data_IF_734625713344
#
_entry.id   IF_734625713344
#
_cell.length_a   1.000
_cell.length_b   1.000
_cell.length_c   1.000
_cell.angle_alpha   90.00
_cell.angle_beta   90.00
_cell.angle_gamma   90.00
#
_symmetry.space_group_name_H-M   'P 1'
#
loop_
_entity.id
_entity.type
_entity.pdbx_description
1 polymer ?
#
# COMPACT_ATOMS: atom_id res chain seq x y z
N UNK A 1 -14.23 14.46 -9.83
CA UNK A 1 -14.65 13.16 -9.82
C UNK A 1 -15.65 12.69 -11.23
N UNK A 2 -16.66 13.36 -11.50
CA UNK A 2 -17.78 13.79 -12.29
C UNK A 2 -17.35 13.67 -13.85
N UNK A 3 -16.54 14.49 -13.62
CA UNK A 3 -15.51 14.65 -15.13
C UNK A 3 -14.69 14.04 -15.65
N UNK A 4 -13.41 13.31 -14.91
CA UNK A 4 -12.63 11.88 -15.13
C UNK A 4 -13.94 10.73 -15.13
N UNK A 5 -14.86 10.51 -13.98
CA UNK A 5 -15.51 9.51 -14.10
C UNK A 5 -16.99 9.94 -15.27
N UNK A 6 -16.92 11.26 -15.75
CA UNK A 6 -17.95 11.07 -17.04
C UNK A 6 -17.11 10.73 -18.37
N UNK A 7 -15.80 11.25 -18.28
CA UNK A 7 -15.23 10.36 -19.39
C UNK A 7 -15.13 8.91 -19.05
N UNK A 8 -14.78 8.84 -18.28
CA UNK A 8 -14.52 7.32 -17.96
C UNK A 8 -15.96 6.67 -17.78
N UNK A 9 -16.68 7.17 -18.37
CA UNK A 9 -18.32 6.95 -17.66
C UNK A 9 -18.93 6.43 -19.54
N UNK A 10 -18.60 7.54 -20.00
CA UNK A 10 -19.00 7.85 -21.10
C UNK A 10 -18.20 6.70 -22.49
N UNK A 11 -17.12 5.65 -22.42
CA UNK A 11 -17.07 4.90 -22.87
C UNK A 11 -17.25 3.39 -21.91
N UNK A 12 -18.48 2.98 -22.28
CA UNK A 12 -18.66 1.51 -21.43
C UNK A 12 -18.50 1.69 -20.56
N UNK A 13 -19.47 1.57 -20.12
CA UNK A 13 -19.97 0.99 -18.40
C UNK A 13 -19.85 -0.23 -18.10
N UNK A 14 -19.75 -1.08 -18.96
CA UNK A 14 -19.50 -2.78 -19.25
C UNK A 14 -17.89 -3.07 -18.52
N UNK A 15 -17.50 -2.10 -19.40
CA UNK A 15 -15.46 -2.32 -19.96
C UNK A 15 -15.15 -1.95 -17.74
N UNK A 16 -15.65 -1.35 -17.26
CA UNK A 16 -15.63 -0.87 -15.76
C UNK A 16 -16.39 -1.64 -14.84
N UNK A 17 -17.29 -2.01 -14.99
CA UNK A 17 -18.14 -2.35 -13.95
C UNK A 17 -17.13 -3.55 -13.41
N UNK A 18 -16.49 -4.48 -14.09
CA UNK A 18 -16.13 -5.67 -13.54
C UNK A 18 -14.34 -5.28 -13.06
N UNK A 19 -13.64 -4.57 -13.48
CA UNK A 19 -13.02 -3.72 -12.32
C UNK A 19 -12.92 -3.11 -11.40
N UNK A 20 -14.09 -2.71 -11.26
CA UNK A 20 -14.83 -1.96 -10.23
C UNK A 20 -15.39 -3.13 -8.87
N UNK A 21 -15.66 -4.23 -9.63
CA UNK A 21 -16.33 -5.03 -8.92
C UNK A 21 -15.16 -6.17 -8.19
N UNK A 22 -14.24 -5.93 -8.56
CA UNK A 22 -12.67 -6.77 -8.43
C UNK A 22 -12.23 -5.09 -7.20
N UNK A 23 -12.08 -4.19 -7.59
CA UNK A 23 -11.25 -3.45 -6.66
C UNK A 23 -12.49 -3.26 -5.65
N UNK A 24 -13.60 -3.58 -5.11
CA UNK A 24 -14.65 -3.61 -4.08
C UNK A 24 -14.28 -4.81 -3.35
N UNK A 25 -14.09 -6.17 -4.13
CA UNK A 25 -13.62 -7.75 -3.37
C UNK A 25 -12.30 -7.69 -2.50
N UNK A 26 -11.56 -6.60 -3.53
CA UNK A 26 -10.00 -6.66 -2.92
C UNK A 26 -9.88 -6.43 -1.55
N UNK A 27 -10.47 -4.75 -1.75
CA UNK A 27 -10.44 -3.58 -0.69
C UNK A 27 -11.23 -4.44 0.17
N UNK A 28 -12.39 -4.53 0.17
CA UNK A 28 -13.50 -4.82 1.31
C UNK A 28 -13.02 -6.57 1.81
N UNK A 29 -11.94 -7.16 1.20
CA UNK A 29 -11.47 -8.78 2.41
C UNK A 29 -11.51 -8.02 3.51
N UNK A 30 -11.31 -9.36 4.28
CA UNK A 30 -10.89 -9.59 5.75
C UNK A 30 -11.79 -8.16 6.46
N UNK A 31 -13.36 -8.00 5.91
CA UNK A 31 -13.74 -7.18 7.09
C UNK A 31 -15.35 -7.67 7.40
N UNK A 32 -16.10 -7.27 7.96
CA UNK A 32 -17.69 -7.92 8.16
C UNK A 32 -18.08 -8.22 7.05
N UNK A 33 -18.31 -7.50 5.79
CA UNK A 33 -19.22 -7.42 4.85
C UNK A 33 -18.63 -8.60 4.37
N UNK A 34 -17.06 -9.02 4.46
CA UNK A 34 -16.31 -10.05 3.70
C UNK A 34 -15.35 -11.19 4.38
N UNK A 35 -15.54 -11.78 5.52
CA UNK A 35 -14.58 -12.08 6.14
C UNK A 35 -13.75 -13.07 5.77
N UNK A 36 -12.47 -13.02 6.24
CA UNK A 36 -11.62 -13.99 5.75
C UNK A 36 -11.00 -13.19 4.27
N UNK A 37 -10.23 -14.35 3.68
CA UNK A 37 -9.57 -13.65 2.28
C UNK A 37 -9.76 -14.51 0.94
N UNK A 38 -10.98 -15.16 1.05
CA UNK A 38 -11.55 -15.36 -0.04
C UNK A 38 -11.98 -14.72 -1.26
N UNK A 39 -12.16 -13.15 -0.84
CA UNK A 39 -12.76 -12.49 -2.04
C UNK A 39 -11.34 -12.13 -2.40
N UNK A 40 -9.87 -11.92 -2.19
CA UNK A 40 -8.81 -11.56 -2.40
C UNK A 40 -8.80 -12.51 -3.43
N UNK A 41 -8.60 -14.22 -3.21
CA UNK A 41 -8.27 -15.09 -4.27
C UNK A 41 -9.25 -15.05 -5.30
N UNK A 42 -10.27 -14.33 -5.56
CA UNK A 42 -11.29 -13.70 -6.54
C UNK A 42 -10.70 -12.81 -7.30
N UNK A 43 -10.15 -11.69 -6.47
CA UNK A 43 -9.38 -11.09 -7.46
C UNK A 43 -7.76 -11.26 -7.90
N UNK A 44 -7.35 -12.15 -7.40
CA UNK A 44 -6.31 -12.73 -7.80
C UNK A 44 -6.44 -13.53 -9.12
N UNK A 45 -7.09 -14.29 -8.78
CA UNK A 45 -8.13 -15.18 -9.90
C UNK A 45 -8.23 -14.52 -11.07
N UNK A 46 -9.02 -13.97 -10.93
CA UNK A 46 -9.13 -12.66 -11.94
C UNK A 46 -8.36 -11.53 -12.82
N UNK A 47 -7.13 -11.19 -12.04
CA UNK A 47 -5.83 -10.78 -12.92
C UNK A 47 -5.23 -11.93 -13.47
N UNK A 48 -4.94 -12.39 -12.88
CA UNK A 48 -4.27 -13.95 -13.43
C UNK A 48 -4.79 -14.55 -14.67
N UNK A 49 -6.35 -14.65 -14.88
CA UNK A 49 -6.78 -15.11 -15.62
C UNK A 49 -6.43 -14.06 -17.26
N UNK A 50 -6.59 -13.30 -16.76
CA UNK A 50 -6.49 -12.24 -18.03
C UNK A 50 -5.25 -11.69 -17.99
N UNK A 51 -4.00 -11.97 -17.66
CA UNK A 51 -2.72 -12.07 -17.87
C UNK A 51 -2.08 -13.22 -18.62
N UNK A 52 -2.63 -14.59 -18.21
CA UNK A 52 -2.69 -15.75 -18.84
C UNK A 52 -3.11 -15.98 -20.46
N UNK A 53 -4.24 -15.58 -20.26
CA UNK A 53 -5.10 -15.63 -21.47
C UNK A 53 -4.45 -14.46 -22.75
N UNK A 54 -3.85 -13.14 -21.94
CA UNK A 54 -3.92 -12.28 -23.24
C UNK A 54 -1.87 -11.79 -23.23
N UNK A 55 -1.24 -11.81 -22.62
CA UNK A 55 0.29 -11.57 -22.31
C UNK A 55 0.52 -12.42 -22.64
N UNK A 56 2.21 -12.54 -23.04
CA UNK A 56 2.87 -13.36 -23.62
C UNK A 56 3.99 -13.60 -22.85
N UNK A 57 4.45 -14.87 -22.17
CA UNK A 57 5.48 -14.82 -21.59
C UNK A 57 6.93 -14.60 -21.54
N UNK A 58 7.51 -14.14 -21.06
CA UNK A 58 8.63 -13.21 -20.87
C UNK A 58 9.24 -13.16 -19.75
N UNK A 59 10.33 -13.86 -19.56
CA UNK A 59 11.49 -13.66 -18.79
C UNK A 59 12.25 -12.25 -18.09
N UNK A 60 12.14 -11.34 -19.83
CA UNK A 60 12.93 -10.22 -19.38
C UNK A 60 12.55 -9.20 -18.20
N UNK A 61 11.52 -8.95 -18.14
CA UNK A 61 10.89 -7.86 -16.73
C UNK A 61 11.03 -8.77 -15.25
N UNK A 62 10.62 -9.92 -15.48
CA UNK A 62 10.34 -10.84 -14.03
C UNK A 62 12.19 -11.38 -13.22
N UNK A 63 13.37 -11.17 -13.83
CA UNK A 63 14.56 -11.39 -13.19
C UNK A 63 14.66 -11.40 -11.99
N UNK A 64 14.62 -9.94 -12.02
CA UNK A 64 14.42 -9.69 -10.17
C UNK A 64 13.87 -10.16 -9.52
N UNK A 65 12.41 -10.59 -10.15
CA UNK A 65 11.47 -11.05 -9.01
C UNK A 65 11.73 -12.74 -9.24
N UNK A 66 11.48 -13.51 -9.92
CA UNK A 66 12.63 -14.46 -10.10
C UNK A 66 13.71 -14.90 -8.97
N UNK A 67 14.99 -13.92 -8.79
CA UNK A 67 16.18 -13.95 -7.60
C UNK A 67 15.23 -13.69 -6.37
N UNK A 68 14.46 -12.95 -6.25
CA UNK A 68 13.63 -12.83 -4.84
C UNK A 68 12.90 -13.85 -4.30
N UNK A 69 11.90 -14.17 -5.28
CA UNK A 69 11.96 -15.80 -5.18
C UNK A 69 12.98 -16.74 -5.00
N UNK A 70 13.82 -17.07 -5.35
CA UNK A 70 15.05 -18.10 -5.16
C UNK A 70 15.30 -17.26 -3.75
N UNK A 71 15.95 -16.42 -3.59
CA UNK A 71 16.09 -15.83 -2.41
C UNK A 71 15.17 -16.18 -0.84
N UNK A 72 14.11 -16.46 -1.31
CA UNK A 72 12.98 -17.15 -0.39
C UNK A 72 13.26 -17.48 -0.12
N UNK A 73 13.28 -19.04 -0.84
CA UNK A 73 13.58 -20.65 -0.91
C UNK A 73 14.58 -20.72 -0.75
N UNK A 74 15.82 -20.13 -0.83
CA UNK A 74 17.28 -20.05 -0.10
C UNK A 74 16.93 -20.15 1.44
N UNK A 75 16.67 -18.89 2.02
CA UNK A 75 16.18 -18.61 3.22
C UNK A 75 15.84 -19.85 3.69
N UNK A 76 15.07 -20.65 3.46
CA UNK A 76 14.80 -21.62 4.12
C UNK A 76 15.61 -22.68 4.59
N UNK A 77 16.86 -22.73 3.99
CA UNK A 77 18.23 -23.60 4.22
C UNK A 77 18.41 -23.43 6.26
N UNK A 78 18.56 -21.88 6.56
CA UNK A 78 18.76 -21.13 7.18
C UNK A 78 18.00 -22.14 8.63
N UNK A 79 17.18 -22.17 8.84
CA UNK A 79 15.85 -23.09 9.81
C UNK A 79 15.36 -24.47 9.59
N UNK A 80 15.19 -24.90 8.22
CA UNK A 80 14.67 -26.01 7.62
C UNK A 80 13.44 -25.99 8.33
N UNK A 81 12.27 -24.73 8.39
CA UNK A 81 11.72 -24.85 7.78
C UNK A 81 10.47 -24.24 7.13
N UNK A 82 9.57 -24.59 6.42
CA UNK A 82 8.97 -24.89 5.24
C UNK A 82 7.37 -24.38 5.67
N UNK A 83 7.24 -22.96 5.17
CA UNK A 83 5.56 -23.36 5.85
C UNK A 83 4.89 -22.66 3.93
N UNK A 84 4.04 -23.11 3.96
CA UNK A 84 2.88 -22.97 2.79
C UNK A 84 2.31 -21.89 2.49
N UNK A 85 3.36 -20.76 3.02
CA UNK A 85 3.03 -19.19 2.64
C UNK A 85 4.00 -19.06 2.00
N UNK A 86 4.86 -19.50 1.60
CA UNK A 86 5.70 -19.43 0.18
C UNK A 86 5.43 -20.01 -0.82
N UNK A 87 4.44 -21.13 -0.77
CA UNK A 87 3.95 -21.19 -2.02
C UNK A 87 2.64 -19.90 -2.54
N UNK A 88 2.02 -19.71 -1.09
CA UNK A 88 1.00 -18.64 -1.32
C UNK A 88 2.26 -17.25 -2.09
N UNK A 89 3.22 -17.08 -1.74
CA UNK A 89 3.75 -15.96 -2.16
C UNK A 89 4.48 -16.09 -3.46
N UNK A 90 4.22 -17.19 -3.83
CA UNK A 90 5.24 -17.20 -5.02
C UNK A 90 3.92 -16.99 -5.50
N UNK A 91 2.64 -17.78 -5.60
CA UNK A 91 1.54 -17.64 -6.55
C UNK A 91 0.90 -16.47 -6.64
N UNK A 92 1.09 -15.47 -5.82
CA UNK A 92 1.24 -13.76 -5.54
C UNK A 92 2.01 -13.33 -6.36
N UNK A 93 3.67 -13.71 -6.16
CA UNK A 93 4.68 -13.21 -7.11
C UNK A 93 4.33 -13.78 -8.65
N UNK A 94 3.58 -14.51 -8.96
CA UNK A 94 3.78 -15.39 -10.79
C UNK A 94 2.49 -13.96 -11.24
N UNK A 95 1.31 -13.86 -10.18
CA UNK A 95 0.68 -13.03 -10.69
C UNK A 95 0.97 -11.69 -10.85
N UNK A 96 1.25 -11.03 -9.86
CA UNK A 96 1.37 -9.73 -9.77
C UNK A 96 2.71 -9.40 -10.84
N UNK A 97 3.94 -10.38 -10.86
CA UNK A 97 5.40 -9.72 -11.46
C UNK A 97 4.87 -9.98 -12.93
N UNK A 98 5.59 -9.44 -13.65
CA UNK A 98 5.51 -8.81 -15.02
C UNK A 98 6.42 -10.13 -16.24
N UNK A 99 5.60 -11.77 -15.75
CA UNK A 99 6.00 -12.80 -16.31
C UNK A 99 4.63 -12.76 -17.93
N UNK A 100 3.83 -12.52 -17.88
CA UNK A 100 2.77 -12.54 -18.58
C UNK A 100 2.60 -11.14 -19.27
N UNK A 101 3.44 -10.27 -20.51
CA UNK A 101 3.42 -9.14 -21.08
C UNK A 101 2.86 -8.71 -22.39
N UNK A 102 2.05 -8.18 -22.37
CA UNK A 102 1.42 -7.30 -24.18
C UNK A 102 0.60 -6.06 -24.04
N UNK A 103 0.56 -5.50 -25.16
CA UNK A 103 -0.30 -4.23 -24.78
C UNK A 103 -1.65 -4.14 -24.36
N UNK A 104 -2.31 -5.36 -24.12
CA UNK A 104 -3.34 -5.78 -23.68
C UNK A 104 -3.64 -5.64 -21.94
N UNK A 105 -2.67 -6.05 -21.83
CA UNK A 105 -2.07 -6.55 -19.93
C UNK A 105 -1.64 -5.69 -19.60
N UNK A 106 -0.84 -4.48 -20.46
CA UNK A 106 -0.17 -3.50 -19.95
C UNK A 106 -1.60 -2.52 -19.55
N UNK A 107 -2.41 -2.20 -21.08
CA UNK A 107 -3.76 -1.32 -20.78
C UNK A 107 -4.67 -1.96 -19.81
N UNK A 108 -4.91 -2.51 -19.47
CA UNK A 108 -5.32 -3.94 -18.27
C UNK A 108 -5.62 -3.21 -17.09
N UNK A 109 -3.63 -3.64 -16.62
CA UNK A 109 -2.95 -3.31 -15.39
C UNK A 109 -3.38 -1.98 -15.03
N UNK A 110 -2.91 -1.27 -16.08
CA UNK A 110 -3.22 0.30 -15.89
C UNK A 110 -4.53 0.67 -15.61
N UNK A 111 -5.55 0.31 -16.23
CA UNK A 111 -6.74 0.48 -16.03
C UNK A 111 -7.59 -0.44 -13.92
N UNK A 112 -7.04 -1.16 -14.28
CA UNK A 112 -7.32 -2.02 -12.88
C UNK A 112 -6.65 -1.31 -11.37
N UNK A 113 -5.51 -0.87 -11.82
CA UNK A 113 -4.72 0.07 -10.55
C UNK A 113 -5.48 0.95 -10.17
N UNK A 114 -5.93 1.97 -11.79
CA UNK A 114 -6.60 3.42 -11.57
C UNK A 114 -7.72 3.26 -10.97
N UNK A 115 -8.89 1.10 -10.90
CA UNK A 115 -9.88 2.04 -10.56
C UNK A 115 -9.60 1.88 -8.63
N UNK A 116 -8.86 0.32 -8.54
CA UNK A 116 -8.64 0.01 -7.05
C UNK A 116 -7.95 1.38 -6.47
N UNK A 117 -7.10 2.27 -7.05
CA UNK A 117 -6.52 3.40 -6.37
C UNK A 117 -7.79 4.26 -5.85
N UNK A 118 -8.67 4.36 -7.05
CA UNK A 118 -9.99 5.83 -7.04
C UNK A 118 -11.11 4.95 -6.34
N UNK A 119 -10.70 3.41 -5.70
CA UNK A 119 -11.26 2.75 -4.73
C UNK A 119 -11.22 3.89 -3.06
N UNK A 120 -10.09 3.72 -3.16
CA UNK A 120 -9.73 4.12 -1.66
C UNK A 120 -9.89 5.52 -0.90
N UNK A 121 -10.53 6.42 -1.78
CA UNK A 121 -11.63 7.44 -1.18
C UNK A 121 -12.98 6.81 -0.67
N UNK A 122 -13.67 6.20 -1.77
CA UNK A 122 -14.53 5.37 -1.67
C UNK A 122 -14.63 4.64 -0.15
N UNK A 123 -13.99 3.73 0.31
CA UNK A 123 -13.79 2.88 1.54
C UNK A 123 -13.34 4.29 2.75
N UNK A 124 -12.97 4.97 2.19
CA UNK A 124 -12.43 5.91 3.74
C UNK A 124 -14.06 7.06 3.57
N UNK A 125 -14.78 7.54 2.81
CA UNK A 125 -15.86 7.69 3.24
C UNK A 125 -16.88 6.44 4.08
N UNK A 126 -17.10 5.52 3.55
CA UNK A 126 -17.77 4.25 4.54
C UNK A 126 -17.29 4.22 5.81
N UNK A 127 -15.60 4.16 5.88
CA UNK A 127 -15.33 4.96 7.41
C UNK A 127 -15.92 5.69 8.58
N UNK A 128 -15.69 6.61 7.63
CA UNK A 128 -16.58 7.94 7.57
C UNK A 128 -18.06 7.55 8.43
N UNK A 129 -18.85 7.11 7.47
CA UNK A 129 -20.01 7.02 8.10
C UNK A 129 -20.08 6.05 9.08
N UNK A 130 -19.25 4.89 8.98
CA UNK A 130 -19.08 4.00 10.10
C UNK A 130 -18.91 4.73 11.13
N UNK A 131 -17.89 5.38 11.57
CA UNK A 131 -17.48 6.39 12.21
C UNK A 131 -18.96 6.96 13.04
N UNK A 132 -19.76 7.65 12.52
CA UNK A 132 -20.95 8.23 12.68
C UNK A 132 -21.89 7.72 13.30
N UNK A 133 -21.77 6.38 13.01
CA UNK A 133 -23.02 5.51 13.04
C UNK A 133 -22.42 4.47 14.89
N UNK A 134 -21.36 5.06 14.76
CA UNK A 134 -20.59 3.62 16.13
C UNK A 134 -20.37 2.49 15.69
N UNK A 135 -20.15 2.54 14.23
CA UNK A 135 -19.81 0.88 14.02
C UNK A 135 -18.38 0.11 14.07
N UNK A 136 -17.81 -0.36 14.71
CA UNK A 136 -15.92 -0.68 14.74
C UNK A 136 -16.51 -2.09 15.12
N UNK A 137 -16.08 -2.56 14.15
CA UNK A 137 -15.48 -4.25 13.86
C UNK A 137 -15.18 -5.06 14.91
N UNK A 138 -13.64 -4.05 14.95
CA UNK A 138 -12.94 -4.35 15.91
C UNK A 138 -13.21 -4.42 17.52
N UNK A 139 -13.88 -3.39 17.69
CA UNK A 139 -14.73 -3.17 19.14
C UNK A 139 -15.60 -4.59 19.33
N UNK A 140 -16.38 -5.03 18.15
CA UNK A 140 -17.09 -6.39 18.65
C UNK A 140 -16.64 -7.54 18.64
N UNK A 141 -15.54 -7.76 18.41
CA UNK A 141 -15.00 -8.91 19.08
C UNK A 141 -14.74 -8.97 20.32
N UNK A 142 -15.14 -8.32 21.28
CA UNK A 142 -14.86 -8.17 22.43
C UNK A 142 -13.26 -7.90 23.37
N UNK A 143 -12.23 -7.78 22.04
CA UNK A 143 -11.20 -7.85 23.03
C UNK A 143 -10.61 -6.11 23.52
N UNK A 144 -11.00 -5.38 23.54
CA UNK A 144 -10.50 -4.27 24.38
C UNK A 144 -11.57 -2.68 23.91
N UNK A 145 -12.65 -2.32 24.39
CA UNK A 145 -13.32 -1.29 24.35
C UNK A 145 -12.66 0.17 24.29
N UNK A 146 -11.52 -0.13 24.05
CA UNK A 146 -10.78 1.59 24.79
C UNK A 146 -9.90 2.02 22.86
N UNK A 147 -10.15 1.32 21.89
CA UNK A 147 -9.21 0.70 20.77
C UNK A 147 -9.90 1.14 19.49
N UNK A 148 -8.37 1.57 18.56
CA UNK A 148 -8.39 2.13 17.21
C UNK A 148 -9.64 1.73 16.72
N UNK A 149 -10.17 2.51 15.90
CA UNK A 149 -11.41 2.66 15.06
C UNK A 149 -10.92 1.59 13.61
N UNK A 150 -12.00 0.71 13.47
CA UNK A 150 -11.56 -0.04 12.30
C UNK A 150 -12.69 -0.26 11.05
N UNK A 151 -13.93 0.30 11.72
CA UNK A 151 -14.79 0.51 10.69
C UNK A 151 -15.35 -1.03 10.41
N UNK A 152 -15.65 -1.25 9.33
CA UNK A 152 -16.00 -2.53 8.69
C UNK A 152 -14.88 -3.66 9.23
N UNK A 153 -13.49 -3.30 9.41
CA UNK A 153 -12.76 -4.54 8.96
C UNK A 153 -12.28 -5.03 10.64
N UNK A 154 -11.82 -6.06 10.60
CA UNK A 154 -11.54 -6.88 12.16
C UNK A 154 -10.47 -6.38 12.55
N UNK A 155 -9.81 -5.16 12.34
CA UNK A 155 -8.22 -4.32 12.53
C UNK A 155 -8.03 -3.19 12.08
N UNK A 156 -7.73 -2.35 12.57
CA UNK A 156 -7.58 -0.68 12.93
C UNK A 156 -6.54 -0.74 11.52
N UNK A 157 -5.09 -2.52 11.35
CA UNK A 157 -4.58 -2.18 10.16
C UNK A 157 -4.60 -2.49 8.86
N UNK A 158 -6.03 -2.64 8.96
CA UNK A 158 -6.49 -2.77 7.13
C UNK A 158 -7.05 -1.70 7.18
N UNK A 159 -7.96 -0.52 7.92
CA UNK A 159 -8.13 0.73 7.74
C UNK A 159 -7.37 1.81 7.58
N UNK A 160 -5.93 1.68 8.30
CA UNK A 160 -5.23 2.38 8.16
C UNK A 160 -4.34 3.07 6.87
N UNK A 161 -3.96 1.77 6.20
CA UNK A 161 -3.14 2.18 4.92
C UNK A 161 -4.25 2.58 3.55
N UNK A 162 -5.26 2.23 3.85
CA UNK A 162 -6.89 2.73 3.20
C UNK A 162 -6.94 4.00 3.65
N UNK A 163 -6.96 4.60 4.55
CA UNK A 163 -7.12 5.92 4.54
C UNK A 163 -5.97 6.79 4.30
N UNK A 164 -4.82 6.55 4.79
CA UNK A 164 -3.29 7.54 4.35
C UNK A 164 -3.18 7.16 3.09
N UNK A 165 -3.60 6.07 2.24
CA UNK A 165 -3.27 6.26 0.64
C UNK A 165 -4.68 7.02 -0.18
N UNK A 166 -5.87 6.83 0.63
CA UNK A 166 -6.61 7.23 0.42
C UNK A 166 -6.40 9.62 0.19
N UNK A 167 -5.83 9.90 1.58
CA UNK A 167 -5.16 11.08 1.69
C UNK A 167 -4.62 11.10 -0.17
N UNK A 168 -3.62 10.45 0.16
CA UNK A 168 -2.21 11.02 -0.86
C UNK A 168 -3.36 11.23 -2.63
N UNK A 169 -4.14 10.48 -2.41
CA UNK A 169 -5.11 10.12 -4.18
C UNK A 169 -5.82 11.27 -4.06
N UNK A 170 -6.47 11.60 -3.00
CA UNK A 170 -7.41 13.12 -3.12
C UNK A 170 -6.78 14.13 -3.51
N UNK A 171 -5.51 14.43 -3.02
CA UNK A 171 -4.47 15.43 -2.91
C UNK A 171 -3.95 15.55 -4.40
N UNK A 172 -3.80 14.45 -5.00
CA UNK A 172 -3.63 14.05 -6.67
C UNK A 172 -5.23 14.49 -7.54
N UNK A 173 -6.12 14.27 -7.01
CA UNK A 173 -7.36 14.43 -7.39
C UNK A 173 -7.63 16.29 -7.09
N UNK A 174 -6.98 16.47 -6.80
CA UNK A 174 -7.30 18.38 -6.44
C UNK A 174 -6.70 18.80 -7.18
N UNK A 175 -5.06 18.58 -7.64
CA UNK A 175 -4.37 18.98 -8.81
C UNK A 175 -5.16 18.49 -9.97
N UNK A 176 -5.72 17.71 -10.50
CA UNK A 176 -6.05 17.43 -11.73
C UNK A 176 -7.49 18.09 -11.77
N UNK A 177 -7.95 18.67 -10.62
CA UNK A 177 -9.72 19.46 -11.37
C UNK A 177 -9.17 20.78 -11.59
N UNK A 178 -10.18 21.31 -12.00
CA UNK A 178 -9.98 22.44 -12.76
C UNK A 178 -11.43 23.70 -12.36
N UNK A 179 -12.48 22.69 -12.18
CA UNK A 179 -13.57 23.33 -11.56
C UNK A 179 -13.43 23.47 -9.68
N UNK A 180 -13.39 24.95 -9.74
CA UNK A 180 -13.36 25.34 -8.35
C UNK A 180 -14.47 24.63 -7.19
N UNK A 181 -15.62 24.45 -7.63
CA UNK A 181 -16.91 23.45 -7.02
C UNK A 181 -16.29 21.94 -6.92
N UNK A 182 -15.93 21.51 -7.71
CA UNK A 182 -15.53 19.89 -7.22
C UNK A 182 -14.17 19.94 -6.66
N UNK A 183 -13.25 21.46 -6.62
CA UNK A 183 -12.01 21.09 -5.93
C UNK A 183 -12.71 21.42 -4.58
N UNK A 184 -13.91 22.08 -3.95
CA UNK A 184 -13.98 22.39 -2.64
C UNK A 184 -14.33 20.78 -2.34
N UNK A 185 -15.76 19.73 -2.78
CA UNK A 185 -15.89 18.66 -2.59
C UNK A 185 -14.61 18.27 -2.30
N UNK A 186 -13.75 17.58 -3.09
CA UNK A 186 -12.62 16.62 -3.31
C UNK A 186 -11.58 17.19 -1.77
N UNK A 187 -11.42 18.69 -1.55
CA UNK A 187 -11.18 18.91 -0.24
C UNK A 187 -11.76 18.79 1.15
N UNK A 188 -13.22 18.89 1.16
CA UNK A 188 -14.11 18.38 1.87
C UNK A 188 -13.74 16.64 2.17
N UNK A 189 -13.76 16.37 1.47
CA UNK A 189 -13.59 14.57 1.08
C UNK A 189 -12.17 14.37 1.79
N UNK A 190 -10.89 15.61 1.19
CA UNK A 190 -10.06 15.00 1.92
C UNK A 190 -9.72 15.11 3.23
N UNK A 191 -9.95 16.60 4.18
CA UNK A 191 -10.29 16.90 5.20
C UNK A 191 -10.79 15.18 6.22
N UNK A 192 -12.30 14.63 5.62
CA UNK A 192 -12.58 13.90 6.02
C UNK A 192 -11.77 12.23 6.46
N UNK A 193 -11.46 12.15 5.39
CA UNK A 193 -10.37 11.20 5.18
C UNK A 193 -8.87 11.21 6.15
N UNK A 194 -8.44 12.56 5.97
CA UNK A 194 -7.31 12.52 7.44
C UNK A 194 -7.80 12.32 8.24
N UNK A 195 -9.19 12.65 8.83
CA UNK A 195 -9.53 12.35 10.27
C UNK A 195 -9.82 10.88 10.31
N UNK A 196 -10.51 10.01 9.39
CA UNK A 196 -10.41 8.82 9.84
C UNK A 196 -8.78 7.83 9.36
N UNK A 197 -8.08 8.57 8.90
CA UNK A 197 -6.96 8.51 9.23
C UNK A 197 -5.79 8.33 10.45
N UNK A 198 -6.89 9.23 11.39
CA UNK A 198 -6.62 10.03 12.79
C UNK A 198 -7.19 8.89 13.58
N UNK A 199 -8.79 8.89 13.44
CA UNK A 199 -9.14 7.96 14.47
C UNK A 199 -8.64 5.81 14.07
N UNK A 200 -8.13 6.28 13.15
CA UNK A 200 -7.79 4.36 13.23
C UNK A 200 -6.18 4.28 14.19
N UNK A 201 -6.21 5.87 14.48
CA UNK A 201 -4.84 5.58 15.21
C UNK A 201 -3.63 5.06 14.83
N UNK A 202 -2.94 4.98 13.65
CA UNK A 202 -2.19 4.84 13.04
C UNK A 202 -1.19 5.70 12.88
N UNK A 203 -0.57 5.83 13.65
CA UNK A 203 0.82 7.02 13.20
C UNK A 203 1.55 6.62 12.22
N UNK A 204 1.73 5.45 11.64
CA UNK A 204 2.78 4.98 10.42
C UNK A 204 1.91 5.78 9.19
N UNK A 205 0.23 5.56 9.24
CA UNK A 205 -0.66 5.56 7.62
C UNK A 205 -0.54 7.22 7.77
N UNK A 206 -0.37 8.55 8.97
CA UNK A 206 -0.11 9.65 9.31
C UNK A 206 1.11 10.23 8.25
N UNK A 207 1.94 9.81 8.86
CA UNK A 207 3.31 10.35 8.70
C UNK A 207 3.35 9.66 7.07
N UNK A 208 3.27 8.61 6.64
CA UNK A 208 3.59 7.94 5.02
C UNK A 208 2.95 9.15 4.50
N UNK A 209 1.48 9.52 4.94
CA UNK A 209 0.46 10.32 3.66
C UNK A 209 0.95 11.35 3.58
N UNK A 210 1.55 12.32 4.99
CA UNK A 210 1.64 13.58 5.28
C UNK A 210 3.18 13.74 4.60
N UNK A 211 4.23 12.93 4.89
CA UNK A 211 5.53 12.84 3.83
C UNK A 211 5.46 12.71 1.96
N UNK A 212 4.34 11.58 1.60
CA UNK A 212 3.87 11.66 0.20
C UNK A 212 3.57 13.06 -0.47
N UNK A 213 2.28 13.73 0.57
CA UNK A 213 1.88 14.31 0.21
C UNK A 213 2.61 15.58 0.13
N UNK A 214 3.33 15.60 1.36
CA UNK A 214 4.26 17.02 0.75
C UNK A 214 5.52 16.96 -0.30
N UNK A 215 5.96 15.55 -0.41
CA UNK A 215 6.67 15.40 -1.85
C UNK A 215 5.87 15.69 -2.75
N UNK A 216 4.57 15.25 -3.20
CA UNK A 216 3.95 15.70 -4.49
C UNK A 216 3.32 17.25 -4.50
N UNK A 217 3.59 17.53 -3.47
CA UNK A 217 3.44 19.47 -3.52
C UNK A 217 4.15 19.89 -4.32
N UNK A 218 5.32 19.54 -3.56
CA UNK A 218 6.81 19.95 -3.97
C UNK A 218 7.02 19.91 -5.89
N UNK A 219 7.05 18.48 -5.73
CA UNK A 219 7.16 18.12 -7.20
C UNK A 219 6.20 18.75 -8.06
N UNK A 220 5.09 19.14 -8.06
CA UNK A 220 4.07 19.84 -8.89
C UNK A 220 4.15 21.57 -8.87
N UNK A 221 4.55 21.79 -7.48
CA UNK A 221 4.82 23.72 -7.17
C UNK A 221 5.74 24.16 -8.49
N UNK A 222 5.74 24.92 -9.49
CA UNK A 222 6.36 25.79 -9.84
C UNK A 222 7.20 26.83 -9.49
N UNK A 223 6.54 26.91 -7.86
CA UNK A 223 6.81 28.42 -7.57
C UNK A 223 7.15 28.21 -5.82
N UNK A 224 8.16 28.84 -5.39
CA UNK A 224 8.24 28.51 -4.19
C UNK A 224 7.27 29.06 -2.70
N UNK A 225 6.85 30.30 -3.28
CA UNK A 225 6.29 30.97 -2.78
C UNK A 225 4.63 30.18 -2.44
N UNK A 226 4.43 29.14 -3.70
CA UNK A 226 2.94 28.14 -3.52
C UNK A 226 3.71 27.32 -2.82
N UNK A 227 5.06 26.56 -2.56
CA UNK A 227 5.03 25.55 -1.99
C UNK A 227 5.18 25.92 -0.50
N UNK A 228 5.60 27.07 -0.11
CA UNK A 228 5.46 27.94 1.49
C UNK A 228 4.35 28.29 1.80
N UNK A 229 3.79 28.42 1.11
CA UNK A 229 1.81 28.57 1.64
C UNK A 229 1.27 27.16 1.62
N UNK A 230 1.46 25.67 0.53
CA UNK A 230 0.87 24.79 1.06
C UNK A 230 1.18 24.47 2.38
N UNK A 231 2.64 24.45 2.86
CA UNK A 231 3.03 23.94 3.75
C UNK A 231 2.95 24.47 5.09
N UNK A 232 2.70 25.91 5.04
CA UNK A 232 1.73 26.72 6.23
C UNK A 232 0.36 26.38 6.10
N UNK A 233 -0.18 25.74 5.05
CA UNK A 233 -1.75 25.54 5.37
C UNK A 233 -1.87 23.95 6.19
N UNK A 234 -0.61 23.16 5.71
CA UNK A 234 -0.81 22.17 6.12
C UNK A 234 0.01 21.96 7.34
N UNK A 235 0.71 22.57 7.98
CA UNK A 235 1.43 22.91 9.35
C UNK A 235 0.15 23.31 10.09
N UNK A 236 -0.73 24.82 9.84
CA UNK A 236 -2.31 25.24 10.29
C UNK A 236 -2.79 24.50 10.55
N UNK A 237 -3.39 23.47 9.70
CA UNK A 237 -4.38 22.23 9.67
C UNK A 237 -4.22 21.09 10.54
N UNK A 238 -2.86 21.23 10.53
CA UNK A 238 -2.14 20.20 11.24
C UNK A 238 -2.22 20.59 13.07
N UNK A 239 -1.66 21.84 13.30
CA UNK A 239 -1.67 21.89 14.67
C UNK A 239 -3.19 22.61 15.19
N UNK A 240 -4.32 22.92 14.75
CA UNK A 240 -6.00 22.75 14.85
C UNK A 240 -6.03 21.19 14.90
N UNK A 241 -5.87 20.34 14.31
CA UNK A 241 -6.42 19.11 14.16
C UNK A 241 -5.63 18.54 14.80
N UNK A 242 -4.00 18.32 15.40
CA UNK A 242 -3.08 17.37 16.61
C UNK A 242 -3.88 17.19 17.90
N UNK A 243 -4.57 18.78 18.62
CA UNK A 243 -5.24 19.01 20.16
C UNK A 243 -6.75 18.32 20.22
N UNK A 244 -7.42 18.10 19.23
CA UNK A 244 -8.75 18.11 18.98
C UNK A 244 -8.50 16.50 18.78
N UNK A 245 -7.59 15.64 18.61
CA UNK A 245 -7.31 14.72 18.19
C UNK A 245 -6.71 14.04 19.52
N UNK A 246 -5.69 15.14 19.91
CA UNK A 246 -5.22 14.04 20.97
C UNK A 246 -6.40 13.99 22.61
N UNK A 247 -6.91 15.03 22.34
CA UNK A 247 -8.32 15.05 23.41
C UNK A 247 -9.59 13.95 23.05
N UNK A 248 -9.40 13.54 21.76
CA UNK A 248 -10.33 12.36 21.34
C UNK A 248 -9.79 10.89 21.50
N UNK A 249 -8.73 10.53 21.78
CA UNK A 249 -8.27 9.73 21.16
C UNK A 249 -6.75 9.37 22.55
N UNK A 250 -7.14 8.83 23.60
CA UNK A 250 -6.66 8.05 25.11
C UNK A 250 -5.77 7.68 24.33
N UNK A 251 -6.00 6.58 23.60
CA UNK A 251 -5.18 5.91 22.74
C UNK A 251 -3.75 6.44 22.07
N UNK A 252 -3.48 7.39 21.84
CA UNK A 252 -2.46 7.94 21.19
C UNK A 252 -2.10 8.77 22.23
N UNK A 253 -2.53 9.45 22.94
CA UNK A 253 -1.98 9.78 24.47
C UNK A 253 -0.84 9.14 24.72
N UNK A 254 -1.51 7.41 25.57
CA UNK A 254 -1.19 6.55 25.60
C UNK A 254 0.04 6.10 24.99
N UNK A 255 0.31 6.19 23.66
CA UNK A 255 1.54 5.68 23.02
C UNK A 255 2.07 7.04 22.64
N UNK A 256 1.95 8.03 23.10
CA UNK A 256 2.85 9.36 22.80
C UNK A 256 3.10 9.59 24.38
N UNK A 257 2.57 9.49 25.22
CA UNK A 257 3.01 10.05 26.43
C UNK A 257 3.97 8.58 27.39
N UNK A 258 4.08 7.37 26.55
CA UNK A 258 4.86 6.19 26.88
C UNK A 258 4.73 5.50 28.27
N UNK A 259 3.10 5.14 27.71
CA UNK A 259 2.92 4.26 29.30
C UNK A 259 3.71 3.16 29.30
N UNK A 260 4.41 2.86 30.83
CA UNK A 260 5.12 1.61 31.06
C UNK A 260 6.56 1.48 30.51
N UNK A 261 7.39 2.59 30.07
CA UNK A 261 8.57 2.24 29.82
C UNK A 261 9.01 1.60 28.60
N UNK A 262 8.25 1.24 27.69
CA UNK A 262 8.10 0.96 26.08
C UNK A 262 8.10 2.17 25.08
N UNK A 263 9.16 3.27 25.20
CA UNK A 263 9.06 4.32 24.24
C UNK A 263 8.66 3.24 22.58
N UNK A 264 9.01 2.08 22.37
CA UNK A 264 8.72 1.71 20.83
C UNK A 264 7.74 0.26 20.82
N UNK A 265 7.13 -0.23 22.20
CA UNK A 265 6.54 -1.03 22.75
C UNK A 265 7.08 -2.42 21.86
N UNK A 266 6.81 -3.70 21.63
CA UNK A 266 6.82 -4.57 21.28
C UNK A 266 7.63 -4.48 20.13
N UNK A 267 7.58 -3.56 19.23
CA UNK A 267 8.73 -3.35 17.74
C UNK A 267 10.13 -3.02 18.55
N UNK A 268 10.58 -2.83 19.29
CA UNK A 268 12.02 -2.24 19.87
C UNK A 268 12.51 -3.66 20.14
N UNK A 269 11.66 -4.34 20.88
CA UNK A 269 12.28 -6.03 20.98
C UNK A 269 12.34 -6.80 19.95
N UNK A 270 11.45 -6.60 18.81
CA UNK A 270 11.68 -7.40 16.98
C UNK A 270 12.84 -6.90 16.39
N UNK A 271 13.17 -5.75 16.67
CA UNK A 271 14.25 -5.26 15.77
C UNK A 271 15.34 -5.79 16.38
N UNK A 272 15.35 -5.79 17.78
CA UNK A 272 16.99 -5.87 18.40
C UNK A 272 16.86 -7.52 18.07
N UNK A 273 16.37 -8.28 18.51
CA UNK A 273 16.45 -10.01 18.22
C UNK A 273 16.68 -10.04 16.67
N UNK A 274 15.68 -9.30 15.80
CA UNK A 274 15.79 -9.54 14.48
C UNK A 274 17.33 -9.34 13.90
N UNK A 275 18.07 -8.04 14.42
CA UNK A 275 19.41 -7.72 14.18
C UNK A 275 20.47 -8.60 14.76
N UNK A 276 20.18 -9.08 16.09
CA UNK A 276 21.08 -10.22 16.41
C UNK A 276 21.14 -11.42 16.04
N UNK A 277 20.08 -11.87 15.57
CA UNK A 277 19.84 -12.73 14.47
C UNK A 277 20.25 -13.23 12.88
N UNK A 278 20.45 -11.34 12.64
CA UNK A 278 21.20 -11.35 11.33
C UNK A 278 22.40 -11.57 11.67
N UNK A 279 23.50 -11.21 12.16
CA UNK A 279 24.53 -11.01 12.53
C UNK A 279 25.22 -12.82 12.64
N UNK A 280 23.94 -13.94 12.64
CA UNK A 280 24.11 -15.40 12.69
C UNK A 280 24.47 -15.90 10.93
N UNK A 281 23.48 -15.24 10.48
CA UNK A 281 22.75 -15.60 9.13
C UNK A 281 23.05 -14.37 8.20
N UNK A 282 23.87 -13.62 7.80
CA UNK A 282 23.90 -12.43 7.10
C UNK A 282 23.45 -12.39 5.55
N UNK A 283 23.76 -13.41 5.47
CA UNK A 283 23.62 -13.53 3.83
C UNK A 283 22.28 -13.80 3.27
N UNK A 284 21.65 -15.08 4.24
CA UNK A 284 20.18 -15.67 4.04
C UNK A 284 19.03 -15.31 4.97
N UNK A 285 19.21 -14.86 5.59
CA UNK A 285 18.33 -14.61 7.18
C UNK A 285 18.14 -15.16 7.64
N UNK A 286 17.13 -14.92 8.39
CA UNK A 286 16.42 -16.35 9.44
C UNK A 286 15.52 -17.21 8.86
N UNK A 287 15.39 -17.02 7.59
CA UNK A 287 14.15 -17.71 6.74
C UNK A 287 12.68 -17.24 6.60
N UNK A 288 12.59 -17.50 5.09
CA UNK A 288 11.16 -16.82 5.12
C UNK A 288 9.92 -17.20 6.38
N UNK A 289 8.71 -16.45 6.38
CA UNK A 289 7.78 -16.78 7.47
C UNK A 289 8.54 -16.86 8.77
N UNK A 290 9.39 -16.41 9.28
CA UNK A 290 9.59 -16.49 10.95
C UNK A 290 10.22 -14.88 11.21
N UNK A 291 9.48 -15.15 12.31
CA UNK A 291 10.69 -13.98 13.35
C UNK A 291 10.50 -14.29 14.46
N UNK A 292 11.51 -13.43 14.73
CA UNK A 292 12.61 -13.95 16.31
C UNK A 292 11.82 -12.90 17.37
N UNK A 293 11.18 -13.21 18.43
CA UNK A 293 10.37 -12.13 19.39
C UNK A 293 10.88 -12.87 20.75
N UNK A 294 11.17 -12.50 21.47
CA UNK A 294 11.26 -12.80 23.51
C UNK A 294 12.27 -14.33 23.26
N UNK A 295 13.81 -14.42 22.81
CA UNK A 295 14.51 -15.16 22.00
C UNK A 295 13.47 -16.44 21.65
N UNK A 296 12.52 -16.26 21.03
CA UNK A 296 11.81 -17.47 20.62
C UNK A 296 11.86 -17.51 19.07
N UNK A 297 12.17 -18.08 18.26
CA UNK A 297 11.88 -18.23 16.50
C UNK A 297 10.07 -18.54 16.54
N UNK A 298 9.49 -17.76 16.00
CA UNK A 298 8.06 -17.94 15.45
C UNK A 298 7.86 -18.20 14.04
N UNK A 299 7.49 -19.40 14.16
CA UNK A 299 7.49 -19.75 12.76
C UNK A 299 5.92 -19.57 12.29
N UNK A 300 6.08 -19.13 11.00
CA UNK A 300 4.55 -18.85 10.29
C UNK A 300 4.35 -17.58 10.59
N UNK A 301 5.32 -17.07 11.13
CA UNK A 301 5.09 -15.49 11.45
C UNK A 301 5.69 -14.54 10.30
N UNK A 302 5.01 -13.54 9.43
CA UNK A 302 5.71 -12.73 8.56
C UNK A 302 6.16 -11.41 9.00
N UNK A 303 5.16 -11.07 10.29
CA UNK A 303 5.82 -9.91 10.91
C UNK A 303 7.12 -9.26 11.47
N UNK A 304 7.98 -8.67 11.01
CA UNK A 304 8.82 -8.20 12.30
C UNK A 304 8.58 -6.56 12.42
N UNK A 305 6.97 -6.02 12.23
CA UNK A 305 6.76 -4.65 12.36
C UNK A 305 7.40 -4.02 11.29
N UNK A 306 8.42 -4.19 10.31
CA UNK A 306 8.49 -3.59 9.15
C UNK A 306 8.44 -4.36 7.79
N UNK A 307 8.07 -4.13 6.60
CA UNK A 307 8.37 -4.74 5.36
C UNK A 307 9.56 -4.99 5.01
N UNK A 308 10.66 -3.54 4.85
CA UNK A 308 11.61 -3.59 5.13
C UNK A 308 12.69 -4.32 5.64
N UNK A 309 12.40 -4.23 6.93
CA UNK A 309 12.90 -5.01 7.93
C UNK A 309 12.68 -6.58 7.51
N UNK A 310 11.83 -7.01 7.57
CA UNK A 310 10.94 -8.43 7.41
C UNK A 310 11.81 -8.80 5.87
N UNK A 311 12.16 -8.37 4.93
CA UNK A 311 12.90 -8.60 4.16
C UNK A 311 14.49 -8.83 4.55
N UNK A 312 15.07 -8.06 5.29
CA UNK A 312 16.48 -8.15 5.93
C UNK A 312 16.86 -9.47 6.65
N UNK A 313 15.61 -8.98 7.65
CA UNK A 313 15.76 -10.41 8.54
C UNK A 313 15.50 -11.49 7.73
N UNK A 314 14.75 -12.03 7.32
CA UNK A 314 14.16 -13.39 6.25
C UNK A 314 15.07 -13.96 5.36
N UNK A 315 15.32 -12.55 4.67
CA UNK A 315 16.07 -13.07 3.58
C UNK A 315 17.66 -12.67 3.35
N UNK A 316 18.27 -11.41 4.65
CA UNK A 316 19.25 -11.32 4.28
C UNK A 316 19.51 -10.50 3.32
N UNK A 317 21.11 -10.02 3.02
CA UNK A 317 21.55 -8.97 2.28
C UNK A 317 21.09 -9.68 0.99
N UNK A 318 21.08 -10.95 0.76
CA UNK A 318 20.64 -11.40 -0.95
C UNK A 318 18.98 -10.51 -0.69
N UNK A 319 17.89 -11.13 -0.34
CA UNK A 319 17.27 -9.92 -0.59
C UNK A 319 17.12 -8.83 -0.64
N UNK A 320 17.70 -8.09 0.43
CA UNK A 320 17.89 -6.47 0.82
C UNK A 320 18.70 -5.71 -0.48
N UNK A 321 19.15 -6.78 -1.28
CA UNK A 321 19.78 -6.52 -2.62
C UNK A 321 19.03 -6.57 -3.41
N UNK A 322 18.28 -7.30 -3.57
CA UNK A 322 17.62 -7.90 -4.86
C UNK A 322 16.44 -6.55 -4.96
N UNK A 323 15.72 -6.19 -3.64
CA UNK A 323 15.16 -5.39 -3.40
C UNK A 323 15.51 -3.95 -3.74
N UNK A 324 16.49 -3.73 -3.67
CA UNK A 324 17.28 -2.56 -3.95
C UNK A 324 17.33 -2.27 -5.53
N UNK A 325 17.44 -3.63 -6.12
CA UNK A 325 17.96 -3.38 -7.68
C UNK A 325 16.20 -3.55 -8.32
N UNK A 326 15.35 -3.66 -7.83
CA UNK A 326 14.04 -3.80 -8.05
C UNK A 326 13.41 -2.19 -7.59
N UNK A 327 13.49 -1.62 -6.36
CA UNK A 327 13.21 0.16 -6.92
C UNK A 327 14.33 0.60 -7.36
N UNK A 328 15.55 0.32 -8.15
CA UNK A 328 16.18 1.01 -8.81
C UNK A 328 15.60 1.26 -10.24
N UNK A 329 15.22 -0.21 -10.88
CA UNK A 329 14.32 -0.33 -11.89
C UNK A 329 13.13 0.49 -11.89
N UNK A 330 12.40 0.82 -10.41
CA UNK A 330 11.83 1.42 -10.59
C UNK A 330 11.70 3.32 -10.80
N UNK A 331 12.91 3.58 -10.44
CA UNK A 331 13.25 4.93 -11.00
C UNK A 331 13.31 5.38 -12.24
N UNK A 332 13.39 4.85 -12.91
CA UNK A 332 13.18 4.42 -14.57
C UNK A 332 12.30 5.04 -15.47
N UNK A 333 11.03 5.06 -14.36
CA UNK A 333 10.06 5.58 -15.01
C UNK A 333 9.68 7.44 -14.44
N UNK A 334 10.62 8.21 -13.73
CA UNK A 334 10.54 9.08 -13.02
C UNK A 334 10.61 10.47 -14.61
N UNK A 335 11.24 9.79 -15.88
CA UNK A 335 11.44 10.61 -16.52
C UNK A 335 10.09 10.77 -17.46
N UNK A 336 9.14 9.90 -17.21
CA UNK A 336 7.76 9.87 -17.92
C UNK A 336 6.46 10.31 -17.13
N UNK A 337 6.78 10.69 -15.46
CA UNK A 337 5.63 10.99 -14.63
C UNK A 337 5.08 12.54 -15.12
N UNK A 338 5.66 13.07 -15.78
CA UNK A 338 5.76 14.72 -16.02
C UNK A 338 4.38 14.68 -17.11
N UNK A 339 4.31 13.75 -18.06
CA UNK A 339 3.86 13.32 -18.87
C UNK A 339 2.69 12.34 -19.13
N UNK A 340 2.32 11.96 -18.30
CA UNK A 340 1.14 10.59 -17.56
C UNK A 340 0.37 11.25 -16.46
N UNK A 341 -0.37 11.82 -16.35
CA UNK A 341 -1.18 11.65 -14.67
C UNK A 341 -1.30 10.80 -14.02
N UNK A 342 -2.26 9.37 -15.46
CA UNK A 342 -2.18 7.93 -14.14
C UNK A 342 -0.62 7.48 -13.69
N UNK A 343 -0.02 7.77 -14.31
CA UNK A 343 1.58 7.40 -13.58
C UNK A 343 1.94 8.02 -12.88
N UNK A 344 1.50 9.36 -12.47
CA UNK A 344 1.79 9.96 -10.89
C UNK A 344 1.29 9.52 -10.09
N UNK A 345 -0.26 9.31 -10.50
CA UNK A 345 -1.23 8.62 -9.45
C UNK A 345 -0.31 6.96 -8.38
N UNK A 346 0.31 6.20 -9.67
CA UNK A 346 0.92 5.32 -9.50
C UNK A 346 2.33 5.29 -8.41
N UNK A 347 2.97 6.62 -9.13
CA UNK A 347 3.98 6.27 -8.50
C UNK A 347 3.94 7.09 -7.06
N UNK A 348 3.35 7.83 -6.87
CA UNK A 348 3.10 8.45 -5.62
C UNK A 348 2.60 7.71 -4.64
N UNK A 349 1.24 6.75 -5.23
CA UNK A 349 0.96 5.61 -4.19
C UNK A 349 2.01 4.51 -4.07
N UNK A 350 2.84 4.38 -4.94
CA UNK A 350 3.86 3.75 -4.18
C UNK A 350 4.95 3.95 -3.56
N UNK A 351 5.25 5.41 -3.63
CA UNK A 351 5.95 5.86 -2.56
C UNK A 351 5.07 6.52 -1.16
N UNK A 352 4.16 6.28 -1.33
CA UNK A 352 2.97 5.75 0.15
C UNK A 352 3.16 4.91 0.56
N UNK A 353 3.16 3.72 -0.07
CA UNK A 353 3.25 2.18 0.14
C UNK A 353 4.71 1.79 0.71
N UNK A 354 6.07 2.31 0.13
CA UNK A 354 7.53 2.36 0.47
C UNK A 354 7.49 2.78 1.60
N UNK A 355 6.82 3.97 2.31
CA UNK A 355 7.16 4.80 3.64
C UNK A 355 5.62 3.90 4.35
N UNK A 356 5.34 3.62 4.20
CA UNK A 356 4.55 2.93 5.49
C UNK A 356 5.01 1.67 5.77
N UNK A 357 5.50 0.75 4.58
CA UNK A 357 6.65 -0.30 5.22
C UNK A 357 7.56 -0.20 5.80
N UNK A 358 7.85 1.19 5.41
CA UNK A 358 9.05 1.40 7.28
C UNK A 358 8.96 1.24 8.70
N UNK A 359 7.24 0.77 8.57
CA UNK A 359 6.70 0.57 10.11
C UNK A 359 5.46 -0.64 9.56
N UNK A 360 5.47 -1.03 8.45
CA UNK A 360 4.19 -2.02 8.62
C UNK A 360 4.59 -3.53 8.16
N UNK A 361 4.17 -4.68 8.42
CA UNK A 361 5.23 -5.87 7.60
C UNK A 361 3.80 -6.32 6.56
N UNK A 362 4.08 -5.64 5.32
CA UNK A 362 3.13 -6.31 3.60
C UNK A 362 3.86 -6.65 2.78
N UNK A 363 5.23 -6.18 2.82
CA UNK A 363 6.11 -6.73 1.44
C UNK A 363 5.86 -8.42 1.23
N UNK A 364 6.19 -9.22 2.37
CA UNK A 364 6.29 -10.80 2.46
C UNK A 364 4.88 -11.14 2.24
N UNK A 365 4.22 -10.44 3.13
CA UNK A 365 2.70 -11.03 3.71
C UNK A 365 1.75 -11.50 2.18
N UNK A 366 0.97 -12.83 2.08
CA UNK A 366 0.01 -13.09 1.54
C UNK A 366 -1.21 -12.98 1.89
N UNK A 367 -2.45 -12.57 1.51
CA UNK A 367 -3.60 -12.55 2.15
C UNK A 367 -4.01 -10.85 2.55
N UNK A 368 -2.89 -10.02 2.07
CA UNK A 368 -3.50 -8.93 2.63
C UNK A 368 -3.28 -7.90 0.91
N UNK A 369 -4.66 -7.36 1.21
CA UNK A 369 -4.30 -6.48 -0.43
C UNK A 369 -3.47 -5.75 -0.80
N UNK A 370 -3.19 -5.34 -0.15
CA UNK A 370 -1.87 -4.15 0.17
C UNK A 370 -0.72 -4.32 -0.39
N UNK A 371 0.04 -5.81 0.00
CA UNK A 371 0.90 -6.55 -0.76
C UNK A 371 0.93 -6.75 -2.02
N UNK A 372 -0.52 -7.38 -2.59
CA UNK A 372 -0.76 -7.35 -3.74
C UNK A 372 -0.56 -5.78 -4.81
N UNK A 373 -1.44 -4.92 -4.13
CA UNK A 373 -0.85 -3.63 -4.59
C UNK A 373 0.24 -2.94 -4.63
N UNK A 374 0.78 -3.42 -4.01
CA UNK A 374 2.82 -3.00 -4.21
C UNK A 374 3.06 -3.51 -5.39
N UNK A 375 2.64 -5.22 -5.24
CA UNK A 375 3.88 -6.23 -6.06
C UNK A 375 2.97 -5.82 -7.60
N UNK A 376 1.51 -5.12 -7.93
CA UNK A 376 1.46 -5.22 -8.91
C UNK A 376 1.54 -3.52 -9.94
N UNK A 377 1.69 -2.67 -8.75
CA UNK A 377 2.22 -1.35 -9.35
C UNK A 377 3.57 -1.48 -9.31
N UNK A 378 4.54 -2.03 -8.83
CA UNK A 378 6.11 -2.15 -8.34
C UNK A 378 5.87 -2.96 -10.59
N UNK A 379 5.04 -3.48 -10.50
CA UNK A 379 5.47 -4.81 -12.06
C UNK A 379 4.69 -3.75 -13.12
N UNK A 380 3.70 -2.83 -12.97
CA UNK A 380 3.36 -1.84 -14.14
C UNK A 380 4.48 -1.14 -14.41
N UNK A 381 5.01 -0.31 -13.29
CA UNK A 381 5.69 0.80 -12.96
C UNK A 381 7.25 0.49 -13.66
N UNK A 382 7.68 -0.87 -13.34
CA UNK A 382 8.95 -1.35 -14.44
C UNK A 382 9.06 -1.70 -15.92
N UNK A 383 7.34 -2.03 -16.09
CA UNK A 383 7.12 -2.11 -17.42
C UNK A 383 6.83 -1.05 -18.38
N UNK A 384 6.37 0.08 -17.71
CA UNK A 384 5.93 1.36 -17.94
C UNK A 384 7.42 1.65 -19.43
N UNK A 385 7.98 2.16 -19.08
CA UNK A 385 9.08 2.83 -20.49
C UNK A 385 9.64 1.89 -21.86
N UNK A 386 9.54 0.32 -21.69
CA UNK A 386 9.83 -0.39 -22.57
C UNK A 386 8.47 -0.14 -23.11
N UNK A 387 6.92 -0.13 -22.33
CA UNK A 387 5.59 -0.60 -23.16
C UNK A 387 5.25 0.56 -23.96
N UNK A 388 5.64 1.98 -23.21
CA UNK A 388 5.56 2.88 -24.33
C UNK A 388 6.15 3.40 -25.46
N UNK A 389 7.70 2.88 -25.23
CA UNK A 389 8.68 2.72 -26.21
C UNK A 389 7.97 1.67 -27.54
N UNK A 390 7.79 0.37 -27.14
CA UNK A 390 7.89 -0.51 -27.62
C UNK A 390 6.00 -0.29 -28.67
N UNK A 391 5.20 0.26 -28.38
CA UNK A 391 3.72 0.28 -28.67
C UNK A 391 3.52 1.92 -28.82
N UNK A 392 4.46 2.72 -29.30
CA UNK A 392 4.51 4.34 -29.06
C UNK A 392 2.89 4.81 -28.81
N UNK A 393 2.51 4.14 -27.48
CA UNK A 393 1.48 4.67 -26.55
C UNK A 393 1.63 6.02 -26.05
N UNK A 394 0.69 7.24 -27.03
CA UNK A 394 0.98 8.28 -25.86
C UNK A 394 -0.48 8.57 -25.23
N UNK A 395 0.32 8.46 -23.53
CA UNK A 395 -0.69 9.19 -22.64
C UNK A 395 -0.83 10.48 -22.23
N UNK A 396 -0.88 11.44 -23.54
CA UNK A 396 -1.01 12.63 -23.64
C UNK A 396 -2.03 12.99 -22.13
N UNK A 397 -2.46 14.31 -21.43
CA UNK A 397 -2.66 14.00 -20.30
C UNK A 397 -4.11 14.89 -20.48
#
# INVERSE_FOLDING_TARGET
MLGLSLVIINRDIKEYCFPSLMAFFLICSNSIIFPGIYTLLIAFGYVAFYKIRYGTFTIKYSKLNILLLLACYISIFSNLYIDYRILMFTGMMLICAPFYVSKKVFLFERKILSVILLFFPVVSMIAMYCYLKGINAFAQEGVHIDLSFSAIYYHPMWLAPIAGLANVILLWCLFQLQNKCFRCIVLSILLLSIYVTVVAASRTALFASVITMVLYIVYNARNVKKIILYLLVIGFLATISIPVYLEHSTQIQNKFEGGKGEKYGSRSAHFGEGFDKLNESPLIGSGFATAWYRGVLHKGRLESGSGWLSILFQLGALGAIIMLFILKKVTRVFKYIRHDRRLQLFVISLLFLCLHSCFEGYLLTVGYYIGFVFWLLISHIICYPDMVKKYKLNFES
#
